data_IF_714417334534
#
_entry.id   IF_714417334534
#
_cell.length_a   1.000
_cell.length_b   1.000
_cell.length_c   1.000
_cell.angle_alpha   90.00
_cell.angle_beta   90.00
_cell.angle_gamma   90.00
#
_symmetry.space_group_name_H-M   'P 1'
#
loop_
_entity.id
_entity.type
_entity.pdbx_description
1 polymer ?
#
# COMPACT_ATOMS: atom_id res chain seq x y z
N UNK A 1 -11.44 -0.02 -17.89
CA UNK A 1 -11.24 1.27 -17.51
C UNK A 1 -10.15 1.23 -17.05
N UNK A 2 -9.40 2.91 -18.16
CA UNK A 2 -8.34 3.06 -18.75
C UNK A 2 -8.25 4.21 -17.16
N UNK A 3 -6.80 4.19 -16.73
CA UNK A 3 -6.51 4.36 -15.40
C UNK A 3 -6.22 6.19 -16.17
N UNK A 4 -6.22 6.46 -17.02
CA UNK A 4 -5.36 7.66 -17.69
C UNK A 4 -6.68 8.80 -17.76
N UNK A 5 -8.05 8.21 -17.23
CA UNK A 5 -9.12 9.62 -17.59
C UNK A 5 -9.05 10.36 -16.45
N UNK A 6 -8.61 10.17 -15.51
CA UNK A 6 -8.54 11.05 -13.74
C UNK A 6 -7.96 11.87 -13.91
N UNK A 7 -6.83 12.00 -14.79
CA UNK A 7 -5.39 12.67 -14.43
C UNK A 7 -4.58 12.14 -13.42
N UNK A 8 -4.52 11.13 -13.89
CA UNK A 8 -3.43 9.75 -12.64
C UNK A 8 -2.49 9.63 -13.89
N UNK A 9 -1.07 9.80 -13.37
CA UNK A 9 0.04 9.42 -14.07
C UNK A 9 0.54 8.17 -13.84
N UNK A 10 0.61 7.73 -14.97
CA UNK A 10 0.90 6.31 -15.46
C UNK A 10 2.58 6.60 -15.11
N UNK A 11 3.12 5.55 -14.50
CA UNK A 11 4.84 5.84 -14.71
C UNK A 11 5.23 4.57 -14.56
N UNK A 12 6.80 4.42 -14.74
CA UNK A 12 7.58 3.23 -14.72
C UNK A 12 7.64 1.87 -13.90
N UNK A 13 7.72 2.37 -12.42
CA UNK A 13 7.78 1.77 -11.68
C UNK A 13 7.20 2.27 -10.16
N UNK A 14 6.90 1.66 -9.02
CA UNK A 14 6.69 2.12 -7.82
C UNK A 14 7.30 3.21 -6.96
N UNK A 15 8.73 2.69 -7.13
CA UNK A 15 9.68 4.22 -6.49
C UNK A 15 9.16 5.32 -7.51
N UNK A 16 8.36 5.19 -8.66
CA UNK A 16 8.77 6.71 -9.21
C UNK A 16 7.12 7.14 -9.05
N UNK A 17 6.07 5.90 -8.68
CA UNK A 17 4.62 6.23 -8.44
C UNK A 17 5.07 7.18 -7.02
N UNK A 18 5.90 6.36 -5.85
CA UNK A 18 5.56 7.49 -4.57
C UNK A 18 7.09 8.05 -4.10
N UNK A 19 8.07 8.62 -5.27
CA UNK A 19 8.44 9.50 -5.55
C UNK A 19 8.11 11.08 -4.54
N UNK A 20 8.34 11.29 -4.09
CA UNK A 20 8.37 12.43 -3.01
C UNK A 20 6.60 12.60 -2.49
N UNK A 21 5.93 11.91 -2.25
CA UNK A 21 5.33 11.43 -1.86
C UNK A 21 5.08 10.76 -0.19
N UNK A 22 3.80 11.47 0.50
CA UNK A 22 3.97 11.59 1.71
C UNK A 22 3.61 10.24 2.31
N UNK A 23 2.48 9.29 1.75
CA UNK A 23 1.48 8.15 1.86
C UNK A 23 1.23 7.61 0.46
N UNK A 24 1.91 6.36 0.64
CA UNK A 24 1.13 5.09 -0.39
C UNK A 24 0.26 4.10 -0.27
N UNK A 25 -0.87 3.94 -0.91
CA UNK A 25 -1.87 3.06 -1.08
C UNK A 25 -1.88 1.50 -1.42
N UNK A 26 -1.68 1.03 -0.99
CA UNK A 26 -1.63 -0.99 -1.53
C UNK A 26 -2.51 -1.81 -1.43
N UNK A 27 -3.29 -2.18 -2.20
CA UNK A 27 -4.36 -2.99 -2.64
C UNK A 27 -4.09 -4.09 -3.43
N UNK A 28 -3.11 -4.85 -2.88
CA UNK A 28 -2.43 -6.49 -3.36
C UNK A 28 -2.57 -7.59 -2.50
N UNK A 29 -3.06 -8.65 -3.45
CA UNK A 29 -2.93 -10.17 -2.68
C UNK A 29 -2.32 -11.20 -3.41
N UNK A 30 -1.14 -12.01 -2.99
CA UNK A 30 -0.99 -12.35 -1.40
C UNK A 30 0.17 -11.30 -0.90
N UNK A 31 0.35 -12.05 0.52
CA UNK A 31 1.47 -10.80 1.32
C UNK A 31 2.62 -11.47 0.53
N UNK A 32 3.54 -12.12 -0.11
CA UNK A 32 4.65 -12.40 -1.13
C UNK A 32 4.41 -11.01 -1.90
N UNK A 33 3.27 -10.67 -2.71
CA UNK A 33 3.28 -9.77 -3.46
C UNK A 33 3.60 -8.23 -3.18
N UNK A 34 3.25 -8.02 -1.70
CA UNK A 34 2.98 -6.95 -1.01
C UNK A 34 4.53 -6.72 -0.39
N UNK A 35 5.07 -7.93 -0.04
CA UNK A 35 5.99 -7.90 0.13
C UNK A 35 7.12 -7.31 -0.84
N UNK A 36 6.87 -7.49 -2.70
CA UNK A 36 8.05 -7.93 -3.65
C UNK A 36 7.41 -6.42 -3.61
N UNK A 37 6.54 -5.45 -3.56
CA UNK A 37 5.49 -4.35 -4.09
C UNK A 37 6.69 -2.74 -3.22
N UNK A 38 6.44 -3.44 -2.16
CA UNK A 38 7.45 -2.35 -1.16
C UNK A 38 8.60 -2.75 -0.82
N UNK A 39 9.70 -3.96 -1.35
CA UNK A 39 11.09 -4.31 -0.76
C UNK A 39 11.72 -4.43 -2.22
N UNK A 40 11.37 -4.83 -2.94
CA UNK A 40 11.62 -5.19 -4.50
C UNK A 40 12.57 -4.35 -4.73
N UNK A 41 13.68 -4.56 -5.69
CA UNK A 41 14.87 -3.32 -6.13
C UNK A 41 13.79 -2.61 -7.28
N UNK A 42 13.78 -0.96 -7.42
CA UNK A 42 12.94 -0.19 -7.48
C UNK A 42 11.70 -0.29 -7.12
N UNK A 43 11.29 -0.28 -5.70
CA UNK A 43 9.74 -0.91 -5.36
C UNK A 43 9.99 0.50 -4.29
N UNK A 44 8.69 0.49 -3.52
CA UNK A 44 8.13 1.92 -2.68
C UNK A 44 9.56 1.88 -2.31
N UNK A 45 9.99 1.04 -1.33
CA UNK A 45 10.98 1.60 -0.60
C UNK A 45 12.36 2.44 -0.80
N UNK A 46 12.20 2.11 -1.71
CA UNK A 46 13.94 2.61 -2.50
C UNK A 46 13.62 3.87 -3.27
N UNK A 47 11.70 4.28 -3.26
CA UNK A 47 11.53 5.38 -4.07
C UNK A 47 11.23 6.20 -2.82
N UNK A 48 10.55 6.02 -1.78
CA UNK A 48 9.93 6.96 -0.82
C UNK A 48 10.91 7.23 -0.05
N UNK A 49 10.52 8.48 0.44
CA UNK A 49 10.74 9.40 1.57
C UNK A 49 10.75 8.71 2.73
N UNK A 50 11.76 9.19 4.25
CA UNK A 50 11.62 8.62 5.12
C UNK A 50 10.38 9.01 5.86
N UNK A 51 9.77 8.15 6.38
CA UNK A 51 8.38 8.51 7.53
C UNK A 51 7.15 8.68 6.27
N UNK A 52 7.52 7.97 4.88
CA UNK A 52 6.40 8.04 4.10
C UNK A 52 5.40 6.53 4.71
N UNK A 53 4.06 6.58 4.67
CA UNK A 53 3.44 6.27 5.45
C UNK A 53 2.53 5.59 4.03
N UNK A 54 2.50 3.91 4.62
CA UNK A 54 2.28 2.79 3.50
C UNK A 54 1.15 2.34 4.02
N UNK A 55 -0.09 2.94 3.35
CA UNK A 55 -1.51 2.28 3.63
C UNK A 55 -2.19 0.97 3.08
N UNK A 56 -1.91 0.20 3.61
CA UNK A 56 -2.23 -1.48 3.16
C UNK A 56 -3.32 -1.69 2.93
N UNK A 57 -4.01 -1.57 2.38
CA UNK A 57 -5.91 -2.07 2.06
C UNK A 57 -6.09 -4.21 1.82
N UNK A 58 -4.50 -4.57 1.41
CA UNK A 58 -4.73 -5.93 1.36
C UNK A 58 -5.15 -6.71 2.17
N UNK A 59 -6.15 -7.65 1.84
CA UNK A 59 -6.67 -8.66 2.55
C UNK A 59 -5.61 -9.91 3.03
N UNK A 60 -4.70 -9.60 3.91
CA UNK A 60 -3.60 -10.72 4.40
C UNK A 60 -3.47 -11.13 5.99
N UNK A 61 -2.93 -11.83 6.04
CA UNK A 61 -2.73 -12.41 7.29
C UNK A 61 -2.11 -11.65 8.65
N UNK A 62 -2.67 -11.42 9.54
CA UNK A 62 -2.20 -10.38 10.21
C UNK A 62 -0.72 -10.61 11.02
N UNK A 63 0.08 -11.53 10.61
CA UNK A 63 1.30 -12.39 10.77
C UNK A 63 2.23 -11.57 10.28
N UNK A 64 2.01 -11.94 9.10
CA UNK A 64 2.34 -11.26 7.85
C UNK A 64 2.41 -9.69 7.77
N UNK A 65 1.22 -8.98 8.08
CA UNK A 65 1.28 -8.08 8.23
C UNK A 65 1.61 -7.36 9.01
N UNK A 66 2.28 -7.95 9.93
CA UNK A 66 3.08 -7.67 11.22
C UNK A 66 4.71 -7.25 10.87
N UNK A 67 5.25 -8.29 10.46
CA UNK A 67 6.42 -8.56 9.61
C UNK A 67 6.57 -7.53 8.54
N UNK A 68 5.50 -6.95 7.84
CA UNK A 68 6.02 -6.29 6.86
C UNK A 68 6.03 -5.11 7.32
N UNK A 69 5.47 -4.68 8.40
CA UNK A 69 5.76 -3.23 9.19
C UNK A 69 6.40 -2.67 10.19
N UNK A 70 6.93 -4.10 10.79
CA UNK A 70 8.34 -4.38 11.48
C UNK A 70 9.79 -3.92 10.15
N UNK A 71 9.53 -4.60 9.09
CA UNK A 71 10.55 -4.21 8.03
C UNK A 71 9.93 -3.31 7.37
N UNK A 72 9.43 -2.33 7.41
CA UNK A 72 8.96 -0.92 6.47
C UNK A 72 9.67 -0.31 8.05
N UNK A 73 9.23 -0.58 9.33
CA UNK A 73 10.02 0.92 10.29
C UNK A 73 11.34 0.32 10.21
N UNK A 74 12.23 -1.17 9.73
CA UNK A 74 13.79 -0.84 9.66
C UNK A 74 14.07 -0.12 7.88
N UNK A 75 13.22 0.45 7.01
CA UNK A 75 13.25 0.85 6.35
C UNK A 75 13.03 2.22 6.45
N UNK A 76 12.65 2.51 7.71
CA UNK A 76 12.48 4.23 8.20
C UNK A 76 11.40 4.23 7.46
N UNK A 77 10.20 3.73 6.75
CA UNK A 77 8.78 3.53 6.56
C UNK A 77 7.47 3.32 7.99
N UNK A 78 6.91 4.00 7.51
CA UNK A 78 5.21 4.21 8.36
C UNK A 78 4.18 2.60 7.94
N UNK A 79 3.67 2.12 8.44
CA UNK A 79 2.98 0.65 8.36
C UNK A 79 1.39 0.73 8.82
N UNK A 80 0.29 1.42 8.07
CA UNK A 80 -1.24 1.53 8.68
C UNK A 80 -1.52 -0.17 7.70
N UNK A 81 -2.11 -1.02 8.70
CA UNK A 81 -2.81 -2.08 7.84
C UNK A 81 -4.57 -1.58 8.02
N UNK A 82 -4.82 -1.59 7.01
CA UNK A 82 -6.44 -0.93 6.95
C UNK A 82 -6.93 -1.88 5.54
N UNK A 83 -7.44 -3.10 6.03
CA UNK A 83 -7.90 -3.90 5.07
C UNK A 83 -9.56 -3.50 4.99
N UNK A 84 -10.21 -3.24 3.60
CA UNK A 84 -11.65 -3.51 3.22
C UNK A 84 -12.27 -4.25 3.65
N UNK A 85 -13.37 -4.36 4.40
CA UNK A 85 -14.59 -5.32 4.40
C UNK A 85 -16.06 -4.50 3.60
N UNK A 86 -16.96 -5.37 3.52
CA UNK A 86 -18.01 -5.14 2.16
C UNK A 86 -17.99 -5.70 1.10
N UNK A 87 -16.98 -5.85 0.27
CA UNK A 87 -16.42 -6.50 -0.75
C UNK A 87 -17.08 -5.55 -2.08
N UNK A 88 -16.83 -6.42 -3.55
CA UNK A 88 -16.89 -5.13 -4.42
C UNK A 88 -18.04 -4.34 -4.64
N UNK A 89 -19.34 -5.10 -4.50
CA UNK A 89 -20.68 -4.48 -4.20
C UNK A 89 -20.94 -2.76 -3.39
N UNK A 90 -19.78 -2.71 -2.82
CA UNK A 90 -19.71 -1.79 -1.60
C UNK A 90 -18.76 -0.80 -2.08
N UNK A 91 -17.84 -0.95 -2.65
CA UNK A 91 -16.70 -0.33 -3.46
C UNK A 91 -17.78 0.93 -4.03
N UNK A 92 -18.60 0.37 -5.32
CA UNK A 92 -19.58 0.85 -6.46
C UNK A 92 -20.20 2.46 -5.14
N UNK A 93 -20.20 2.24 -3.94
CA UNK A 93 -21.38 3.28 -3.36
C UNK A 93 -21.18 3.99 -2.60
N UNK A 94 -19.53 3.50 -2.01
CA UNK A 94 -18.61 4.70 -1.47
C UNK A 94 -18.83 3.95 0.18
N UNK A 95 -19.74 2.83 0.49
CA UNK A 95 -20.08 2.57 1.61
C UNK A 95 -19.17 1.36 2.63
N UNK A 96 -17.62 1.77 2.01
CA UNK A 96 -16.64 0.74 2.70
C UNK A 96 -16.08 1.00 4.12
N UNK A 97 -16.20 -0.16 4.94
CA UNK A 97 -15.59 -0.14 6.16
C UNK A 97 -14.39 -0.47 5.87
N UNK A 98 -13.26 0.80 6.30
CA UNK A 98 -12.06 0.47 6.60
C UNK A 98 -11.90 0.31 8.51
N UNK A 99 -11.09 -0.47 8.71
CA UNK A 99 -10.57 -1.17 9.65
C UNK A 99 -9.11 -0.62 10.17
N UNK A 100 -9.02 0.76 10.50
CA UNK A 100 -7.60 1.29 10.77
C UNK A 100 -6.43 0.72 11.67
N UNK A 101 -5.49 -0.04 11.52
CA UNK A 101 -4.87 -0.35 12.60
C UNK A 101 -3.22 0.19 12.48
N UNK A 102 -3.19 0.77 13.14
CA UNK A 102 -1.52 1.54 13.35
C UNK A 102 -0.52 0.35 14.56
N UNK A 103 0.61 0.41 13.86
CA UNK A 103 1.54 -0.45 15.00
C UNK A 103 2.50 0.40 15.14
#
# INVERSE_FOLDING_TARGET
MSLVEGGEHLVGSAAEACAGGDAVILSLNPADIVRCAVFGPDEIASGANTGTLIIDMSSIDPVSTRALSEDAAKAGLRWLDCPLSGGVPRVATGDLALFAGGL
#
